data_IF_934566339405
#
_entry.id   IF_934566339405
#
_cell.length_a   1.000
_cell.length_b   1.000
_cell.length_c   1.000
_cell.angle_alpha   90.00
_cell.angle_beta   90.00
_cell.angle_gamma   90.00
#
_symmetry.space_group_name_H-M   'P 1'
#
loop_
_entity.id
_entity.type
_entity.pdbx_description
1 polymer ?
#
# COMPACT_ATOMS: atom_id res chain seq x y z
N UNK A 1 22.81 -59.47 4.50
CA UNK A 1 23.21 -58.66 3.30
C UNK A 1 21.69 -58.46 2.60
N UNK A 2 20.89 -57.57 2.72
CA UNK A 2 19.88 -57.35 2.11
C UNK A 2 19.82 -57.98 0.75
N UNK A 3 18.83 -58.19 -0.20
CA UNK A 3 18.43 -58.55 -1.26
C UNK A 3 18.54 -57.05 -2.44
N UNK A 4 19.55 -57.41 -3.56
CA UNK A 4 19.66 -56.27 -4.09
C UNK A 4 18.08 -55.36 -4.94
N UNK A 5 17.12 -55.95 -4.45
CA UNK A 5 15.74 -55.21 -5.16
C UNK A 5 15.59 -54.14 -3.92
N UNK A 6 16.04 -54.00 -2.68
CA UNK A 6 15.59 -53.10 -2.05
C UNK A 6 16.17 -51.99 -1.91
N UNK A 7 17.22 -52.27 -2.95
CA UNK A 7 18.69 -51.07 -2.80
C UNK A 7 18.06 -49.54 -4.14
N UNK A 8 17.36 -50.47 -4.90
CA UNK A 8 16.50 -49.51 -6.18
C UNK A 8 15.25 -48.12 -5.14
N UNK A 9 14.94 -49.20 -4.13
CA UNK A 9 13.91 -47.94 -3.50
C UNK A 9 14.71 -46.86 -2.77
N UNK A 10 15.86 -47.28 -2.19
CA UNK A 10 16.82 -46.19 -0.93
C UNK A 10 17.14 -45.12 -2.28
N UNK A 11 17.62 -45.05 -3.67
CA UNK A 11 17.99 -44.15 -4.11
C UNK A 11 17.33 -43.05 -5.05
N UNK A 12 16.33 -43.23 -4.76
CA UNK A 12 14.99 -41.90 -5.49
C UNK A 12 14.88 -40.67 -4.24
N UNK A 13 16.13 -40.26 -3.75
CA UNK A 13 16.68 -39.24 -3.35
C UNK A 13 17.12 -38.43 -4.80
N UNK A 14 16.35 -37.63 -5.42
CA UNK A 14 16.69 -36.90 -6.52
C UNK A 14 17.98 -35.94 -5.97
N UNK A 15 19.19 -36.49 -6.52
CA UNK A 15 20.52 -35.24 -6.08
C UNK A 15 20.19 -33.88 -6.10
N UNK A 16 20.22 -33.59 -5.25
CA UNK A 16 19.79 -32.20 -5.38
C UNK A 16 20.91 -31.75 -6.66
N UNK A 17 20.68 -30.98 -7.37
CA UNK A 17 21.06 -30.39 -8.72
C UNK A 17 21.54 -29.47 -7.48
N UNK A 18 22.79 -29.17 -7.33
CA UNK A 18 23.24 -28.08 -7.19
C UNK A 18 23.88 -27.41 -8.59
N UNK A 19 22.66 -26.25 -8.79
CA UNK A 19 22.46 -25.62 -10.09
C UNK A 19 24.02 -24.55 -9.52
N UNK A 20 25.24 -24.81 -10.31
CA UNK A 20 26.45 -23.46 -10.12
C UNK A 20 26.14 -22.88 -11.70
N UNK A 21 25.06 -22.06 -11.34
CA UNK A 21 24.52 -21.16 -12.28
C UNK A 21 25.66 -19.34 -11.92
N UNK A 22 26.40 -18.85 -13.10
CA UNK A 22 27.56 -18.23 -13.03
C UNK A 22 26.93 -17.31 -12.45
N UNK A 23 27.51 -16.39 -11.41
CA UNK A 23 27.11 -15.14 -10.90
C UNK A 23 26.74 -14.24 -11.69
N UNK A 24 25.55 -13.23 -11.92
CA UNK A 24 25.74 -12.05 -12.46
C UNK A 24 26.54 -11.11 -12.86
N UNK A 25 27.51 -10.97 -13.79
CA UNK A 25 28.51 -10.18 -14.06
C UNK A 25 28.00 -9.03 -13.65
N UNK A 26 26.40 -8.27 -14.09
CA UNK A 26 26.06 -6.99 -13.68
C UNK A 26 25.20 -7.28 -12.29
N UNK A 27 25.90 -6.50 -11.16
CA UNK A 27 24.90 -7.08 -9.94
C UNK A 27 23.47 -6.80 -10.11
N UNK A 28 22.78 -7.40 -8.79
CA UNK A 28 21.60 -7.63 -8.15
C UNK A 28 20.66 -6.52 -8.73
N UNK A 29 20.82 -5.10 -8.96
CA UNK A 29 20.70 -3.81 -9.51
C UNK A 29 20.07 -3.52 -10.83
N UNK A 30 20.69 -4.52 -11.69
CA UNK A 30 20.52 -4.17 -13.32
C UNK A 30 19.76 -4.91 -14.23
N UNK A 31 19.44 -4.50 -15.09
CA UNK A 31 18.31 -5.59 -15.80
C UNK A 31 19.33 -6.48 -16.81
N UNK A 32 18.77 -7.70 -16.91
CA UNK A 32 19.85 -8.78 -17.23
C UNK A 32 20.33 -8.12 -19.19
N UNK A 33 18.58 -7.70 -19.47
CA UNK A 33 18.87 -7.63 -20.74
C UNK A 33 18.86 -5.69 -20.77
N UNK A 34 18.56 -4.67 -20.43
CA UNK A 34 18.78 -3.55 -20.17
C UNK A 34 19.85 -2.62 -19.78
N UNK A 35 20.77 -2.52 -19.98
CA UNK A 35 21.59 -1.78 -18.57
C UNK A 35 21.14 -0.45 -18.19
N UNK A 36 20.41 -0.08 -18.51
CA UNK A 36 19.49 1.82 -18.28
C UNK A 36 18.20 1.22 -17.93
N UNK A 37 18.02 0.25 -17.44
CA UNK A 37 16.47 -0.13 -17.31
C UNK A 37 16.40 -0.90 -15.63
N UNK A 38 15.28 -0.27 -15.39
CA UNK A 38 15.29 -1.46 -13.73
C UNK A 38 15.09 -2.95 -14.12
N UNK A 39 15.47 -3.42 -13.00
CA UNK A 39 15.84 -5.24 -12.71
C UNK A 39 14.42 -5.40 -12.99
N UNK A 40 14.11 -6.62 -14.04
CA UNK A 40 12.89 -7.11 -14.77
C UNK A 40 12.91 -8.39 -14.33
N UNK A 41 13.14 -8.53 -13.02
CA UNK A 41 13.19 -10.07 -12.35
C UNK A 41 11.65 -10.40 -11.22
N UNK A 42 10.94 -11.02 -11.63
CA UNK A 42 9.91 -11.47 -11.31
C UNK A 42 10.19 -12.49 -9.62
N UNK A 43 10.79 -12.88 -9.97
CA UNK A 43 11.63 -13.74 -8.37
C UNK A 43 12.08 -13.06 -7.38
N UNK A 44 12.29 -11.54 -7.18
CA UNK A 44 12.34 -10.98 -5.86
C UNK A 44 13.81 -10.91 -5.90
N UNK A 45 14.54 -11.37 -6.84
CA UNK A 45 16.24 -10.52 -6.69
C UNK A 45 16.67 -9.57 -6.90
N UNK A 46 15.72 -8.20 -7.17
CA UNK A 46 16.10 -6.67 -7.38
C UNK A 46 16.21 -6.63 -5.88
N UNK A 47 17.21 -6.24 -5.54
CA UNK A 47 17.56 -5.83 -3.84
C UNK A 47 17.50 -4.58 -4.02
N UNK A 48 16.33 -3.77 -4.45
CA UNK A 48 16.41 -2.36 -3.73
C UNK A 48 15.54 -2.78 -2.76
N UNK A 49 16.31 -3.28 -1.48
CA UNK A 49 16.12 -3.41 -0.32
C UNK A 49 15.28 -1.57 -0.01
N UNK A 50 14.07 -1.11 0.54
CA UNK A 50 14.06 0.19 0.88
C UNK A 50 14.44 0.44 2.02
N UNK A 51 14.86 -1.22 2.98
CA UNK A 51 15.59 -1.42 3.87
C UNK A 51 16.84 -1.34 4.17
N UNK A 52 17.68 -0.21 4.40
CA UNK A 52 19.11 -0.18 4.32
C UNK A 52 19.87 0.16 5.59
N UNK A 53 20.60 -0.99 6.08
CA UNK A 53 21.23 -0.71 7.64
C UNK A 53 21.63 0.10 7.16
N UNK A 54 21.81 1.82 7.88
CA UNK A 54 22.20 3.02 7.72
C UNK A 54 22.52 3.46 8.49
N UNK A 55 23.25 4.70 8.71
CA UNK A 55 24.00 5.39 10.04
C UNK A 55 22.86 5.50 11.21
N UNK A 56 21.40 5.56 10.40
CA UNK A 56 20.02 5.84 11.77
C UNK A 56 19.89 4.89 12.19
N UNK A 57 19.88 3.61 11.67
CA UNK A 57 19.56 2.28 12.56
C UNK A 57 20.63 2.43 13.60
N UNK A 58 22.18 2.57 13.14
CA UNK A 58 23.17 2.38 13.98
C UNK A 58 22.96 3.56 14.87
N UNK A 59 22.83 4.59 15.13
CA UNK A 59 22.33 6.01 16.29
C UNK A 59 21.73 5.77 16.85
N UNK A 60 20.13 4.60 16.50
CA UNK A 60 19.80 4.08 17.29
C UNK A 60 19.76 3.07 18.51
N UNK A 61 20.63 1.78 17.65
CA UNK A 61 21.43 1.13 18.56
C UNK A 61 22.46 1.77 19.65
N UNK A 62 23.05 2.66 19.16
CA UNK A 62 23.64 3.65 19.96
C UNK A 62 23.24 4.29 20.78
N UNK A 63 21.76 5.07 20.70
CA UNK A 63 20.92 6.12 21.48
C UNK A 63 20.44 4.83 22.70
N UNK A 64 19.57 3.42 22.08
CA UNK A 64 18.66 2.87 22.89
C UNK A 64 19.84 2.09 24.03
N UNK A 65 20.83 1.36 23.57
CA UNK A 65 21.88 1.18 24.52
C UNK A 65 23.13 2.05 25.29
N UNK A 66 23.08 3.31 25.03
CA UNK A 66 23.36 4.02 25.66
C UNK A 66 25.16 4.08 25.80
N UNK A 67 25.57 3.52 24.23
CA UNK A 67 27.01 2.93 23.79
C UNK A 67 27.75 4.35 23.33
N UNK A 68 28.73 4.77 24.47
CA UNK A 68 29.38 5.93 24.35
C UNK A 68 30.91 5.26 23.24
N UNK A 69 31.35 4.24 23.84
CA UNK A 69 32.96 3.98 22.95
C UNK A 69 32.44 2.80 21.99
N UNK A 70 33.33 2.98 21.14
CA UNK A 70 34.01 1.71 19.95
C UNK A 70 33.93 0.25 20.33
N UNK A 71 34.68 0.06 21.36
CA UNK A 71 34.91 -1.16 21.97
C UNK A 71 33.18 -1.66 22.57
N UNK A 72 32.70 -0.69 23.12
CA UNK A 72 31.13 -1.38 23.28
C UNK A 72 30.28 -1.42 22.31
N UNK A 73 29.85 -0.94 21.13
CA UNK A 73 29.62 -0.43 20.27
C UNK A 73 30.16 -2.44 19.39
N UNK A 74 31.27 -2.62 19.26
CA UNK A 74 31.99 -4.12 18.85
C UNK A 74 31.21 -4.75 19.40
N UNK A 75 31.69 -4.96 21.20
CA UNK A 75 31.34 -5.99 21.87
C UNK A 75 29.77 -5.81 21.94
N UNK A 76 28.69 -5.60 21.90
CA UNK A 76 26.85 -5.28 21.90
C UNK A 76 26.63 -5.96 20.24
N UNK A 77 27.45 -5.83 19.48
CA UNK A 77 27.32 -6.63 18.16
C UNK A 77 27.34 -7.70 17.80
N UNK A 78 28.41 -8.07 18.50
CA UNK A 78 29.40 -9.36 18.43
C UNK A 78 27.92 -10.26 19.51
N UNK A 79 27.59 -9.99 20.52
CA UNK A 79 26.67 -10.21 21.81
C UNK A 79 25.50 -10.53 20.93
N UNK A 80 25.27 -9.48 20.18
CA UNK A 80 23.73 -9.35 19.71
C UNK A 80 23.49 -9.47 18.04
N UNK A 81 24.58 -9.94 17.77
CA UNK A 81 24.67 -10.59 16.31
C UNK A 81 23.32 -10.90 15.34
N UNK A 82 23.24 -12.15 15.94
CA UNK A 82 21.87 -12.74 15.60
C UNK A 82 20.47 -12.01 15.64
N UNK A 83 20.27 -11.30 16.80
CA UNK A 83 19.14 -10.65 16.76
C UNK A 83 19.44 -9.33 16.01
N UNK A 84 20.14 -8.98 15.73
CA UNK A 84 20.70 -7.63 15.01
C UNK A 84 20.49 -8.10 13.33
N UNK A 85 21.10 -9.41 13.18
CA UNK A 85 20.51 -9.96 11.60
C UNK A 85 19.47 -10.37 11.67
N UNK A 86 18.48 -10.63 12.18
CA UNK A 86 16.98 -10.90 12.22
C UNK A 86 16.36 -10.35 12.16
N UNK A 87 16.36 -8.96 12.96
CA UNK A 87 15.82 -7.53 12.61
C UNK A 87 15.69 -6.99 11.40
N UNK A 88 17.27 -6.95 10.97
CA UNK A 88 17.10 -6.28 9.53
C UNK A 88 17.05 -7.41 8.44
N UNK A 89 17.10 -8.41 8.47
CA UNK A 89 15.92 -9.69 7.65
C UNK A 89 14.32 -9.30 7.52
N UNK A 90 14.28 -9.01 8.75
CA UNK A 90 12.52 -9.03 8.76
C UNK A 90 12.45 -7.30 8.37
N UNK A 91 13.33 -6.48 8.43
CA UNK A 91 12.72 -5.04 7.99
C UNK A 91 13.12 -4.89 6.58
N UNK A 92 14.19 -5.58 5.96
CA UNK A 92 14.59 -6.04 4.64
C UNK A 92 13.38 -6.31 3.62
N UNK A 93 12.84 -7.55 4.68
CA UNK A 93 11.57 -8.36 3.85
C UNK A 93 9.99 -7.46 3.72
N UNK A 94 9.95 -6.87 4.37
CA UNK A 94 8.94 -5.66 4.06
C UNK A 94 8.37 -5.22 2.99
N UNK A 95 9.71 -5.54 2.07
CA UNK A 95 9.60 -4.37 0.95
C UNK A 95 8.82 -5.70 -0.33
N UNK A 96 8.81 -7.48 -0.46
CA UNK A 96 8.15 -8.19 -1.02
C UNK A 96 6.84 -8.71 -0.30
N UNK A 97 6.85 -8.17 0.97
CA UNK A 97 5.41 -8.44 1.40
C UNK A 97 5.47 -7.66 3.28
N UNK A 98 4.42 -7.51 3.87
CA UNK A 98 4.36 -6.78 5.06
C UNK A 98 3.99 -7.80 6.27
N UNK A 99 5.99 -8.14 6.36
CA UNK A 99 6.19 -8.81 7.68
C UNK A 99 5.64 -8.24 9.03
N UNK A 100 6.07 -6.59 9.22
CA UNK A 100 5.86 -5.72 10.15
C UNK A 100 5.42 -4.69 10.16
N UNK A 101 4.18 -4.22 10.37
CA UNK A 101 3.07 -3.25 10.20
C UNK A 101 2.98 -2.50 10.98
N UNK A 102 3.73 -1.30 11.15
CA UNK A 102 3.58 0.37 11.94
C UNK A 102 2.20 0.42 11.98
N UNK A 103 1.58 -0.44 13.08
CA UNK A 103 0.60 0.28 13.12
C UNK A 103 0.37 0.37 14.64
N UNK A 104 0.58 1.13 14.94
CA UNK A 104 0.47 1.47 16.67
C UNK A 104 -0.56 -0.25 17.22
N UNK A 105 -0.13 -0.74 18.10
CA UNK A 105 -1.02 -1.88 18.42
C UNK A 105 -2.45 -0.92 19.67
N UNK A 106 -3.22 -1.00 19.46
CA UNK A 106 -4.31 -0.12 19.92
C UNK A 106 -3.93 -1.19 21.27
N UNK A 107 -4.11 -0.78 22.48
CA UNK A 107 -4.92 -1.39 23.66
C UNK A 107 -5.95 -1.66 23.34
N UNK A 108 -5.77 -2.72 23.41
CA UNK A 108 -7.22 -3.44 23.52
C UNK A 108 -8.30 -3.31 24.51
N UNK A 109 -7.85 -3.20 25.48
CA UNK A 109 -8.18 -2.97 26.69
C UNK A 109 -9.39 -1.69 26.85
N UNK A 110 -8.43 -0.58 26.43
CA UNK A 110 -9.64 0.74 26.85
C UNK A 110 -10.64 1.09 25.95
N UNK A 111 -10.76 0.39 25.01
CA UNK A 111 -12.16 0.53 23.51
C UNK A 111 -12.01 2.18 23.76
N UNK A 112 -11.19 3.19 23.77
CA UNK A 112 -11.26 3.90 23.46
C UNK A 112 -10.16 4.75 22.45
N UNK A 113 -10.71 4.91 21.35
CA UNK A 113 -10.06 5.17 20.31
C UNK A 113 -9.28 6.84 20.42
N UNK A 114 -8.32 6.89 20.81
CA UNK A 114 -7.72 8.67 21.16
C UNK A 114 -7.13 9.45 20.38
N UNK A 115 -6.89 8.66 19.49
CA UNK A 115 -6.12 9.23 18.31
C UNK A 115 -7.25 9.34 16.97
N UNK A 116 -7.41 10.88 16.23
CA UNK A 116 -7.74 10.81 14.87
C UNK A 116 -7.79 9.96 13.92
N UNK A 117 -8.31 8.93 13.60
CA UNK A 117 -8.61 8.12 12.99
C UNK A 117 -8.62 8.87 11.17
N UNK A 118 -7.21 9.32 10.77
CA UNK A 118 -7.49 9.86 9.27
C UNK A 118 -7.94 8.88 8.10
N UNK A 119 -8.92 8.28 8.36
CA UNK A 119 -10.01 7.64 7.66
C UNK A 119 -10.25 8.12 6.20
N UNK A 120 -10.50 7.57 5.02
CA UNK A 120 -10.80 8.01 3.64
C UNK A 120 -12.28 9.45 3.85
N UNK A 121 -12.24 10.21 3.42
CA UNK A 121 -13.15 11.04 3.55
C UNK A 121 -14.43 10.31 3.02
N UNK A 122 -15.48 10.37 3.75
CA UNK A 122 -17.26 9.92 3.18
C UNK A 122 -17.96 11.04 3.13
N UNK A 123 -18.12 10.48 1.49
CA UNK A 123 -19.33 11.53 1.03
C UNK A 123 -20.94 11.41 1.81
N UNK A 124 -21.34 12.91 1.99
CA UNK A 124 -23.24 12.47 3.00
C UNK A 124 -23.91 11.72 1.74
N UNK A 125 -23.69 12.09 0.40
CA UNK A 125 -24.50 12.18 -0.83
C UNK A 125 -23.94 12.17 -2.02
N UNK A 126 -24.59 11.73 -2.73
CA UNK A 126 -23.83 11.70 -4.39
C UNK A 126 -23.95 13.01 -5.22
N UNK A 127 -24.93 14.19 -4.28
CA UNK A 127 -24.90 15.83 -4.49
C UNK A 127 -23.51 16.39 -3.97
N UNK A 128 -22.78 15.31 -2.81
CA UNK A 128 -22.02 16.04 -2.08
C UNK A 128 -20.71 16.64 -2.54
N UNK A 129 -20.32 18.05 -2.52
CA UNK A 129 -19.48 18.87 -3.33
C UNK A 129 -18.53 18.77 -2.72
N UNK A 130 -18.16 18.32 -1.01
CA UNK A 130 -16.81 18.49 -0.17
C UNK A 130 -15.66 18.23 -0.59
N UNK A 131 -14.91 18.75 -0.80
CA UNK A 131 -13.23 18.62 -0.64
C UNK A 131 -12.92 18.50 -0.05
N UNK A 132 -12.15 17.41 0.85
CA UNK A 132 -11.17 16.94 1.91
C UNK A 132 -9.65 17.83 1.39
N UNK A 133 -8.94 17.73 2.51
CA UNK A 133 -7.53 18.66 2.23
C UNK A 133 -6.66 17.52 1.52
N UNK A 134 -6.27 17.66 0.74
CA UNK A 134 -5.46 16.94 -0.87
C UNK A 134 -6.43 16.12 -1.84
N UNK A 135 -7.47 16.42 -1.73
CA UNK A 135 -8.42 16.51 -3.15
C UNK A 135 -7.71 16.25 -4.30
N UNK A 136 -7.23 15.11 -4.99
CA UNK A 136 -7.04 15.45 -6.41
C UNK A 136 -7.89 14.97 -6.98
N UNK A 137 -8.27 15.35 -7.98
CA UNK A 137 -9.02 14.88 -9.45
C UNK A 137 -8.31 14.09 -10.22
N UNK A 138 -8.20 12.65 -10.88
CA UNK A 138 -7.88 12.01 -11.81
C UNK A 138 -9.08 11.82 -12.69
N UNK A 139 -8.80 11.80 -14.41
CA UNK A 139 -9.57 11.64 -15.31
C UNK A 139 -10.34 10.44 -15.09
N UNK A 140 -9.89 9.34 -14.28
CA UNK A 140 -11.01 8.36 -14.54
C UNK A 140 -11.57 8.58 -12.92
N UNK A 141 -11.06 9.64 -12.16
CA UNK A 141 -11.89 9.45 -10.66
C UNK A 141 -13.71 10.92 -11.29
N UNK A 142 -13.10 11.89 -11.66
CA UNK A 142 -13.88 12.63 -12.67
C UNK A 142 -15.01 11.35 -13.94
N UNK A 143 -14.73 11.05 -14.47
CA UNK A 143 -15.81 10.20 -15.02
C UNK A 143 -16.83 9.09 -14.11
N UNK A 144 -15.82 8.60 -13.51
CA UNK A 144 -16.48 7.51 -12.37
C UNK A 144 -17.79 8.33 -11.26
N UNK A 145 -16.87 9.69 -11.06
CA UNK A 145 -17.91 10.72 -10.48
C UNK A 145 -19.34 11.09 -10.81
N UNK A 146 -18.85 11.41 -12.29
CA UNK A 146 -19.93 11.93 -12.98
C UNK A 146 -21.09 10.84 -13.43
N UNK A 147 -20.98 10.25 -13.66
CA UNK A 147 -21.56 8.70 -14.05
C UNK A 147 -22.46 8.59 -12.88
N UNK A 148 -21.60 8.32 -11.71
CA UNK A 148 -22.59 8.04 -10.53
C UNK A 148 -23.34 8.98 -9.88
N UNK A 149 -23.12 10.40 -10.40
CA UNK A 149 -24.10 11.69 -9.97
C UNK A 149 -25.23 11.15 -11.09
N UNK A 150 -25.10 10.64 -12.67
CA UNK A 150 -25.82 10.89 -13.21
C UNK A 150 -26.76 9.91 -13.35
N UNK A 151 -26.75 8.83 -12.41
CA UNK A 151 -27.32 7.14 -12.15
C UNK A 151 -27.86 7.86 -10.80
N UNK A 152 -27.83 8.33 -9.72
CA UNK A 152 -28.53 8.91 -8.68
C UNK A 152 -29.21 9.63 -9.29
N UNK A 153 -29.33 10.43 -10.37
CA UNK A 153 -30.90 11.41 -11.31
C UNK A 153 -31.48 10.97 -12.40
N UNK A 154 -31.48 9.40 -12.34
CA UNK A 154 -32.81 8.49 -12.88
C UNK A 154 -33.65 7.80 -12.46
N UNK A 155 -34.29 9.25 -12.02
CA UNK A 155 -35.88 8.80 -11.39
C UNK A 155 -36.56 10.53 -12.50
N UNK A 156 -37.78 9.28 -13.41
CA UNK A 156 -38.01 10.04 -14.69
C UNK A 156 -39.28 10.79 -13.31
N UNK A 157 -39.86 11.84 -13.55
CA UNK A 157 -41.40 12.23 -12.53
C UNK A 157 -42.18 11.69 -13.69
N UNK A 158 -43.30 11.11 -12.98
CA UNK A 158 -44.14 10.58 -13.35
C UNK A 158 -45.15 11.75 -13.45
N UNK A 159 -45.02 12.42 -15.25
CA UNK A 159 -46.35 13.79 -15.07
C UNK A 159 -47.58 13.19 -15.38
N UNK A 160 -48.43 12.92 -14.42
CA UNK A 160 -50.05 12.89 -14.92
C UNK A 160 -50.78 13.67 -16.60
N UNK A 161 -51.67 13.18 -16.92
CA UNK A 161 -51.91 13.89 -17.88
C UNK A 161 -52.78 15.33 -17.25
N UNK A 162 -52.91 15.24 -16.56
CA UNK A 162 -53.72 16.53 -15.69
C UNK A 162 -52.92 17.69 -15.12
N UNK A 163 -51.59 17.36 -14.90
CA UNK A 163 -50.18 17.82 -14.31
C UNK A 163 -50.27 18.88 -15.87
N UNK A 164 -49.64 17.80 -17.25
CA UNK A 164 -49.29 18.46 -18.20
C UNK A 164 -50.28 19.11 -18.69
N UNK A 165 -52.03 19.63 -18.71
CA UNK A 165 -52.75 20.55 -18.77
C UNK A 165 -52.49 21.25 -18.29
N UNK A 166 -52.51 21.36 -17.04
CA UNK A 166 -52.37 22.32 -16.11
C UNK A 166 -51.06 23.23 -16.25
N UNK A 167 -49.99 22.51 -16.82
CA UNK A 167 -48.64 23.63 -17.30
C UNK A 167 -49.06 24.33 -18.66
N UNK A 168 -49.44 23.62 -19.48
CA UNK A 168 -49.95 24.11 -20.65
C UNK A 168 -50.76 25.49 -20.62
N UNK A 169 -51.86 25.76 -19.25
CA UNK A 169 -52.74 26.83 -19.69
C UNK A 169 -52.28 27.95 -17.88
N UNK A 170 -51.38 27.50 -17.68
CA UNK A 170 -50.69 28.71 -16.85
C UNK A 170 -50.18 29.89 -17.35
N UNK A 171 -51.04 31.12 -17.50
CA UNK A 171 -50.94 32.09 -17.50
C UNK A 171 -49.49 32.43 -17.54
N UNK A 172 -48.59 33.03 -18.73
CA UNK A 172 -46.95 33.34 -18.33
C UNK A 172 -46.72 34.68 -17.38
N UNK A 173 -45.76 34.25 -16.74
CA UNK A 173 -45.81 35.42 -15.00
C UNK A 173 -45.44 36.44 -16.06
N UNK A 174 -46.06 38.15 -15.65
CA UNK A 174 -45.81 38.96 -16.00
C UNK A 174 -44.50 39.44 -15.71
N UNK A 175 -43.48 39.71 -16.79
CA UNK A 175 -42.24 40.27 -16.40
C UNK A 175 -41.94 41.28 -15.66
N UNK A 176 -41.56 41.66 -14.48
CA UNK A 176 -40.88 42.54 -13.87
C UNK A 176 -40.98 43.02 -12.59
N UNK A 177 -40.47 41.71 -12.35
CA UNK A 177 -40.00 41.88 -10.37
C UNK A 177 -38.66 42.23 -10.12
N UNK A 178 -37.74 42.67 -10.41
CA UNK A 178 -36.05 42.58 -10.09
C UNK A 178 -36.23 42.40 -8.43
N UNK A 179 -35.96 41.51 -7.95
CA UNK A 179 -35.44 41.23 -6.25
C UNK A 179 -34.43 41.43 -6.47
N UNK A 180 -34.71 42.81 -5.51
CA UNK A 180 -33.15 43.34 -4.93
C UNK A 180 -32.92 42.55 -3.97
N UNK A 181 -32.20 42.27 -3.65
CA UNK A 181 -31.11 41.07 -2.29
C UNK A 181 -30.40 42.24 -1.56
N UNK A 182 -30.61 42.48 -0.19
CA UNK A 182 -29.96 43.60 0.94
C UNK A 182 -29.32 42.33 1.57
#
# INVERSE_FOLDING_TARGET
MLPSSLQKFASTFEKNVIENLDPSQRGYQTNNKYPYAPPLMHDGRAITASWQPHSTENKKILEDNNIRSNWEYREYLTKNAESVMHSNMLASSNDTGYNFKPTDLVSIQSNKITYKVNGPHLYSSTLDGTKPLGHSLSDLKANYLSREELHARQVSPVITQDQLLQDRFKPKPKDGKKVHFE
#
